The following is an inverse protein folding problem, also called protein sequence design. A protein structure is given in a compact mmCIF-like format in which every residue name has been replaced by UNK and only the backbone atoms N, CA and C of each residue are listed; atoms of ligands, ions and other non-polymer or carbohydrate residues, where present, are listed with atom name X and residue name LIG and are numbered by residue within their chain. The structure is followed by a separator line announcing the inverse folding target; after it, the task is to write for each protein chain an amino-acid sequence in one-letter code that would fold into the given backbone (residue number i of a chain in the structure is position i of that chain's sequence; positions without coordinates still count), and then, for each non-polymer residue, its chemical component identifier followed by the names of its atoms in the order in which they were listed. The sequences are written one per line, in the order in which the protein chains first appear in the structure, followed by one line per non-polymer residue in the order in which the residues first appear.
data_IF_402075838684
#
_entry.id   IF_402075838684
#
_cell.length_a   1.000
_cell.length_b   1.000
_cell.length_c   1.000
_cell.angle_alpha   90.00
_cell.angle_beta   90.00
_cell.angle_gamma   90.00
#
_symmetry.space_group_name_H-M   'P 1'
#
loop_
_entity.id
_entity.type
_entity.pdbx_description
1 polymer ?
#
# COMPACT_ATOMS: atom_id res chain seq x y z
N UNK A 1 -15.47 10.30 6.97
CA UNK A 1 -15.02 9.59 5.30
C UNK A 1 -14.49 7.96 5.72
N UNK A 2 -15.08 7.71 4.59
CA UNK A 2 -15.02 6.20 4.59
C UNK A 2 -13.87 5.09 3.35
N UNK A 3 -12.97 4.34 3.58
CA UNK A 3 -12.03 4.01 3.49
C UNK A 3 -11.83 2.46 3.05
N UNK A 4 -11.07 2.25 1.99
CA UNK A 4 -11.98 0.74 1.44
C UNK A 4 -10.46 -0.35 1.01
N UNK A 5 -10.31 -1.35 1.31
CA UNK A 5 -9.88 -2.26 0.22
C UNK A 5 -10.22 -3.35 -0.30
N UNK A 6 -9.87 -3.77 -1.29
CA UNK A 6 -10.49 -4.73 -2.51
C UNK A 6 -9.25 -5.81 -1.96
N UNK A 7 -9.53 -6.67 -1.74
CA UNK A 7 -8.44 -8.00 -1.27
C UNK A 7 -8.73 -9.29 -2.99
N UNK A 8 -7.95 -8.93 -3.49
CA UNK A 8 -8.53 -9.54 -4.90
C UNK A 8 -7.21 -10.55 -5.14
N UNK A 9 -7.36 -11.43 -6.17
CA UNK A 9 -6.39 -12.40 -7.11
C UNK A 9 -5.79 -11.29 -8.33
N UNK A 10 -4.69 -11.18 -8.62
CA UNK A 10 -4.34 -10.43 -9.62
C UNK A 10 -3.81 -12.12 -10.52
N UNK A 11 -4.01 -11.49 -11.92
CA UNK A 11 -3.60 -12.77 -12.73
C UNK A 11 -2.09 -12.00 -13.15
N UNK A 12 -1.31 -12.86 -12.83
CA UNK A 12 0.35 -12.09 -13.20
C UNK A 12 0.41 -11.70 -14.55
N UNK A 13 1.06 -10.32 -15.32
CA UNK A 13 1.05 -10.57 -16.34
C UNK A 13 -0.40 -10.20 -17.49
N UNK A 14 -1.39 -10.32 -16.96
CA UNK A 14 -2.66 -9.96 -17.75
C UNK A 14 -3.36 -8.74 -17.20
N UNK A 15 -2.77 -7.55 -17.70
CA UNK A 15 -3.07 -6.08 -17.32
C UNK A 15 -4.79 -5.65 -17.52
N UNK A 16 -5.24 -6.49 -18.54
CA UNK A 16 -7.05 -6.32 -18.97
C UNK A 16 -7.63 -7.12 -18.16
N UNK A 17 -7.68 -8.24 -18.04
CA UNK A 17 -8.16 -8.66 -16.48
C UNK A 17 -8.15 -8.52 -15.33
N UNK A 18 -6.63 -7.55 -15.14
CA UNK A 18 -6.70 -6.96 -13.83
C UNK A 18 -7.64 -5.98 -13.66
N UNK A 19 -7.00 -4.86 -15.10
CA UNK A 19 -7.90 -3.97 -14.83
C UNK A 19 -9.29 -3.74 -15.08
N UNK A 20 -10.05 -4.72 -15.11
CA UNK A 20 -11.13 -5.41 -15.16
C UNK A 20 -12.20 -5.46 -13.97
N UNK A 21 -10.74 -5.97 -12.76
CA UNK A 21 -11.31 -6.23 -11.63
C UNK A 21 -10.85 -4.53 -10.55
N UNK A 22 -10.25 -3.85 -11.16
CA UNK A 22 -9.79 -2.88 -10.70
C UNK A 22 -11.53 -1.84 -10.65
N UNK A 23 -12.06 -1.60 -12.40
CA UNK A 23 -13.18 -1.12 -12.58
C UNK A 23 -14.23 -1.65 -11.70
N UNK A 24 -14.32 -2.96 -11.50
CA UNK A 24 -15.66 -3.49 -10.78
C UNK A 24 -15.48 -3.14 -9.16
N UNK A 25 -13.86 -3.14 -8.95
CA UNK A 25 -13.86 -2.90 -7.39
C UNK A 25 -14.12 -1.13 -7.14
N UNK A 26 -13.88 -0.29 -7.84
CA UNK A 26 -13.76 1.21 -7.82
C UNK A 26 -15.64 1.07 -7.58
N UNK A 27 -16.38 0.77 -8.51
CA UNK A 27 -17.85 0.56 -8.81
C UNK A 27 -18.20 0.27 -7.92
N UNK A 28 -18.18 -0.88 -6.60
CA UNK A 28 -18.39 -1.49 -5.98
C UNK A 28 -18.05 -0.39 -4.40
N UNK A 29 -16.84 0.20 -4.30
CA UNK A 29 -16.56 1.54 -3.97
C UNK A 29 -17.17 2.49 -4.13
N UNK A 30 -17.60 2.82 -5.07
CA UNK A 30 -19.37 4.29 -5.03
C UNK A 30 -20.12 3.56 -4.58
N UNK A 31 -20.68 2.51 -4.39
CA UNK A 31 -22.19 1.95 -4.17
C UNK A 31 -21.87 2.30 -2.99
N UNK A 32 -21.02 1.76 -1.97
CA UNK A 32 -20.56 1.13 -0.77
C UNK A 32 -19.86 3.09 -0.10
N UNK A 33 -20.00 4.25 -0.60
CA UNK A 33 -19.76 5.67 -0.38
C UNK A 33 -18.54 5.34 0.23
N UNK A 34 -17.39 4.56 -0.45
CA UNK A 34 -16.15 4.22 0.16
C UNK A 34 -15.40 5.71 -0.69
N UNK A 35 -14.55 6.89 -0.19
CA UNK A 35 -13.78 7.93 -0.54
C UNK A 35 -12.44 7.29 -1.11
N UNK A 36 -12.07 6.83 -0.71
CA UNK A 36 -10.86 6.09 -0.78
C UNK A 36 -10.60 4.23 -0.68
N UNK A 37 -10.04 4.18 -2.26
CA UNK A 37 -10.02 2.43 -2.35
C UNK A 37 -9.03 2.21 -2.83
N UNK A 38 -8.22 1.31 -2.24
CA UNK A 38 -7.12 0.50 -2.20
C UNK A 38 -6.89 -0.67 -2.58
N UNK A 39 -5.79 -0.72 -3.70
CA UNK A 39 -5.53 -2.10 -4.37
C UNK A 39 -4.36 -3.22 -4.02
N UNK A 40 -4.26 -4.33 -4.02
CA UNK A 40 -3.06 -4.76 -3.74
C UNK A 40 -1.81 -4.41 -4.51
N UNK A 41 -0.75 -4.09 -4.12
CA UNK A 41 0.87 -4.32 -4.84
C UNK A 41 0.64 -4.68 -6.31
N UNK A 42 0.92 -4.21 -7.09
CA UNK A 42 1.87 -4.55 -8.09
C UNK A 42 0.04 -5.31 -9.01
N UNK A 43 -0.80 -4.98 -8.65
CA UNK A 43 -1.80 -5.62 -8.93
C UNK A 43 -2.24 -5.01 -10.04
N UNK A 44 -2.41 -4.36 -11.28
CA UNK A 44 -2.17 -4.06 -12.21
C UNK A 44 -1.28 -5.36 -13.31
N UNK A 45 -0.34 -5.54 -12.89
CA UNK A 45 0.87 -5.76 -13.85
C UNK A 45 1.44 -7.31 -13.41
N UNK A 46 0.92 -7.97 -11.82
CA UNK A 46 0.89 -9.04 -11.26
C UNK A 46 2.14 -8.95 -11.00
N UNK A 47 2.48 -9.68 -9.27
CA UNK A 47 4.43 -9.78 -8.93
C UNK A 47 4.85 -10.75 -9.68
N UNK A 48 6.13 -10.56 -9.98
CA UNK A 48 6.98 -11.62 -10.09
C UNK A 48 7.83 -11.32 -8.72
N UNK A 49 8.93 -12.74 -9.19
CA UNK A 49 10.31 -12.73 -8.26
C UNK A 49 11.68 -12.72 -9.52
N UNK A 50 10.74 -12.88 -10.78
CA UNK A 50 12.18 -12.43 -11.45
C UNK A 50 12.23 -11.11 -12.44
N UNK A 51 13.18 -10.74 -12.74
CA UNK A 51 13.16 -9.57 -13.46
C UNK A 51 12.81 -9.66 -14.82
N UNK A 52 12.54 -10.74 -15.31
CA UNK A 52 12.83 -10.49 -16.74
C UNK A 52 11.31 -10.61 -17.35
N UNK A 53 10.31 -11.52 -16.25
CA UNK A 53 8.88 -11.12 -16.60
C UNK A 53 8.16 -9.70 -15.70
N UNK A 54 8.70 -9.46 -14.99
CA UNK A 54 8.80 -7.79 -14.22
C UNK A 54 8.62 -6.94 -15.15
N UNK A 55 10.27 -7.01 -16.19
CA UNK A 55 10.36 -6.24 -17.36
C UNK A 55 9.23 -6.29 -18.11
N UNK A 56 9.07 -6.98 -18.39
CA UNK A 56 8.02 -7.93 -19.44
C UNK A 56 6.82 -7.15 -19.72
N UNK A 57 6.33 -6.87 -17.66
CA UNK A 57 4.99 -6.19 -17.92
C UNK A 57 5.05 -5.08 -17.32
N UNK A 58 6.29 -4.30 -16.74
CA UNK A 58 5.91 -3.33 -16.72
C UNK A 58 5.94 -1.84 -17.43
N UNK A 59 4.92 -0.69 -16.95
CA UNK A 59 5.10 0.07 -18.30
C UNK A 59 5.33 1.39 -16.75
N UNK A 60 5.22 2.78 -18.04
CA UNK A 60 5.20 3.93 -17.40
C UNK A 60 3.92 4.81 -17.28
N UNK A 61 4.26 6.10 -16.62
CA UNK A 61 3.16 6.36 -16.28
C UNK A 61 2.48 7.16 -17.40
N UNK A 62 3.00 7.54 -18.48
CA UNK A 62 2.09 8.00 -19.85
C UNK A 62 2.16 7.31 -20.80
N UNK A 63 1.87 5.68 -19.98
CA UNK A 63 1.90 4.62 -21.20
C UNK A 63 0.25 4.41 -21.44
N UNK A 64 0.00 4.14 -22.67
CA UNK A 64 -1.54 4.00 -22.93
C UNK A 64 -1.93 3.03 -21.56
N UNK A 65 -1.44 2.25 -21.26
CA UNK A 65 -1.79 0.96 -19.97
C UNK A 65 -2.64 2.05 -18.58
N UNK A 66 -1.61 3.21 -18.29
CA UNK A 66 -2.43 3.85 -17.09
C UNK A 66 -2.86 4.99 -17.77
N UNK A 67 -3.12 5.83 -18.87
CA UNK A 67 -4.45 6.02 -19.69
C UNK A 67 -5.55 4.94 -19.83
N UNK A 68 -5.53 4.03 -19.75
CA UNK A 68 -6.84 3.49 -19.82
C UNK A 68 -7.24 2.85 -18.31
N UNK A 69 -6.07 3.03 -17.09
CA UNK A 69 -6.77 3.29 -16.03
C UNK A 69 -7.64 4.33 -15.64
N UNK A 70 -6.81 5.35 -16.27
CA UNK A 70 -7.82 6.72 -15.83
C UNK A 70 -8.91 7.00 -16.51
N UNK A 71 -8.82 6.45 -17.78
CA UNK A 71 -10.45 6.36 -18.72
C UNK A 71 -11.67 6.01 -18.06
N UNK A 72 -11.31 4.33 -17.47
CA UNK A 72 -12.08 3.71 -17.15
C UNK A 72 -12.35 3.53 -15.55
N UNK A 73 -11.34 4.51 -14.93
CA UNK A 73 -12.31 5.18 -13.36
C UNK A 73 -12.75 6.24 -13.49
N UNK A 74 -12.48 7.10 -14.52
CA UNK A 74 -12.59 8.19 -14.15
C UNK A 74 -14.56 8.98 -14.07
N UNK A 75 -15.37 8.21 -14.29
CA UNK A 75 -16.55 8.14 -14.21
C UNK A 75 -16.79 7.60 -12.82
N UNK A 76 -16.07 7.30 -11.45
CA UNK A 76 -16.86 7.48 -10.25
C UNK A 76 -15.89 8.38 -9.31
N UNK A 77 -16.73 8.38 -8.10
CA UNK A 77 -15.66 9.30 -7.16
C UNK A 77 -14.79 8.83 -6.34
N UNK A 78 -14.55 7.68 -6.18
CA UNK A 78 -13.14 7.35 -5.10
C UNK A 78 -12.03 7.44 -6.08
N UNK A 79 -11.36 8.25 -4.86
CA UNK A 79 -10.24 7.88 -5.30
C UNK A 79 -9.56 6.60 -5.28
N UNK A 80 -8.35 6.27 -6.24
CA UNK A 80 -8.10 4.88 -6.65
C UNK A 80 -6.67 4.80 -5.97
N UNK A 81 -6.05 3.68 -5.19
CA UNK A 81 -4.60 3.70 -4.91
C UNK A 81 -4.38 2.21 -5.47
N UNK A 82 -3.61 1.96 -6.89
CA UNK A 82 -3.63 1.15 -7.09
C UNK A 82 -2.39 0.75 -7.74
N UNK A 83 -1.45 -0.43 -7.44
CA UNK A 83 -0.34 -0.54 -7.51
C UNK A 83 0.06 -1.47 -9.18
N UNK A 84 1.70 -1.10 -9.52
CA UNK A 84 2.24 -1.73 -10.64
C UNK A 84 3.78 -2.04 -10.80
N UNK A 85 4.00 -2.69 -11.61
CA UNK A 85 5.31 -2.26 -12.26
C UNK A 85 5.84 -1.30 -13.22
N UNK A 86 6.70 -0.16 -12.33
CA UNK A 86 6.62 0.69 -13.06
C UNK A 86 8.12 0.62 -13.89
N UNK A 87 8.08 1.11 -15.10
CA UNK A 87 9.76 1.11 -16.21
C UNK A 87 9.94 3.33 -16.41
N UNK A 88 11.18 2.91 -15.79
CA UNK A 88 11.60 4.50 -15.85
C UNK A 88 12.99 4.28 -16.29
N UNK A 89 13.42 4.99 -17.74
CA UNK A 89 14.25 4.30 -18.74
C UNK A 89 14.70 2.96 -18.51
N UNK A 90 15.40 2.77 -17.60
CA UNK A 90 15.86 0.55 -17.68
C UNK A 90 15.53 0.38 -16.71
N UNK A 91 15.09 1.83 -15.53
CA UNK A 91 14.88 1.28 -14.11
C UNK A 91 13.58 0.87 -14.06
N UNK A 92 13.24 -0.17 -13.20
CA UNK A 92 12.12 -0.85 -12.35
C UNK A 92 12.23 -0.23 -11.53
N UNK A 93 10.65 -0.06 -10.89
CA UNK A 93 10.28 0.34 -9.36
C UNK A 93 8.31 -0.02 -9.49
N UNK A 94 8.99 -0.79 -7.94
CA UNK A 94 7.17 -0.93 -7.31
C UNK A 94 6.47 0.20 -6.98
N UNK A 95 5.93 0.54 -7.68
CA UNK A 95 5.15 1.83 -7.60
C UNK A 95 3.18 1.90 -7.79
N UNK A 96 3.03 2.58 -6.62
CA UNK A 96 1.59 3.05 -6.36
C UNK A 96 1.19 3.89 -7.17
N UNK A 97 -0.02 4.25 -8.35
CA UNK A 97 -0.88 4.96 -8.88
C UNK A 97 -1.27 5.54 -7.80
N UNK A 98 -1.98 7.08 -7.62
CA UNK A 98 -2.91 7.89 -6.53
C UNK A 98 -3.80 8.45 -8.16
N UNK A 99 -4.78 8.10 -8.04
CA UNK A 99 -5.93 9.04 -8.92
C UNK A 99 -7.37 9.53 -8.55
N UNK A 100 -7.67 10.42 -9.13
CA UNK A 100 -9.44 10.44 -9.08
C UNK A 100 -9.70 10.94 -10.07
N UNK A 101 -10.85 10.62 -10.20
CA UNK A 101 -11.87 11.10 -11.26
C UNK A 101 -10.74 11.34 -12.99
N UNK A 102 -9.80 10.26 -13.29
CA UNK A 102 -9.53 10.37 -14.51
C UNK A 102 -7.90 11.07 -14.47
N UNK A 103 -7.63 12.04 -13.54
CA UNK A 103 -6.57 12.62 -13.22
C UNK A 103 -5.47 11.99 -11.82
N UNK A 104 -4.61 12.03 -12.29
CA UNK A 104 -2.93 11.43 -11.47
C UNK A 104 -2.46 12.47 -10.27
N UNK A 105 -2.90 12.23 -9.56
CA UNK A 105 -2.82 13.09 -7.73
C UNK A 105 -1.53 12.75 -7.31
N UNK A 106 -0.63 11.61 -7.98
CA UNK A 106 0.89 11.36 -8.11
C UNK A 106 1.13 9.59 -7.77
N UNK A 107 2.64 9.64 -7.86
CA UNK A 107 2.59 8.08 -7.45
C UNK A 107 3.33 8.43 -6.21
N UNK A 108 3.80 6.95 -5.63
CA UNK A 108 4.44 6.53 -4.35
C UNK A 108 5.19 5.09 -5.03
N UNK A 109 6.47 5.69 -5.07
CA UNK A 109 7.30 3.92 -5.34
C UNK A 109 8.58 3.59 -3.62
N UNK A 110 8.50 2.45 -3.92
CA UNK A 110 8.69 1.45 -2.65
C UNK A 110 9.69 2.21 -2.58
N UNK A 111 9.86 2.38 -1.08
CA UNK A 111 11.70 2.99 -0.74
C UNK A 111 12.45 1.60 -0.15
N UNK A 112 11.53 0.45 0.18
CA UNK A 112 12.31 -0.60 0.77
C UNK A 112 12.04 -1.66 -0.21
N UNK A 113 12.67 -1.43 -0.95
CA UNK A 113 12.24 -2.71 -2.29
C UNK A 113 12.70 -4.08 -1.72
N UNK A 114 12.15 -4.73 -1.75
CA UNK A 114 12.63 -6.38 -1.77
C UNK A 114 13.30 -7.31 -2.51
N UNK A 115 12.50 -6.69 -3.89
CA UNK A 115 12.83 -7.47 -5.15
C UNK A 115 14.67 -6.56 -5.37
N UNK A 116 15.37 -7.69 -5.49
CA UNK A 116 16.90 -6.48 -5.96
C UNK A 116 17.29 -6.05 -7.53
N UNK A 117 16.24 -6.50 -8.27
CA UNK A 117 15.87 -5.66 -9.67
C UNK A 117 15.36 -4.01 -9.42
N UNK A 118 14.38 -4.12 -8.36
CA UNK A 118 13.32 -3.44 -8.12
C UNK A 118 14.85 -2.11 -7.63
N UNK A 119 14.29 -0.84 -8.28
CA UNK A 119 14.81 0.43 -7.58
C UNK A 119 14.68 0.89 -6.53
N UNK A 120 14.75 1.75 -5.69
CA UNK A 120 14.31 2.13 -4.28
C UNK A 120 13.74 3.19 -4.80
N UNK A 121 12.33 3.43 -3.56
CA UNK A 121 11.90 5.06 -4.35
C UNK A 121 12.45 5.97 -3.46
N UNK A 122 12.05 7.18 -3.69
CA UNK A 122 12.47 8.52 -2.94
C UNK A 122 11.78 9.16 -2.76
N UNK A 123 11.87 9.20 -1.19
CA UNK A 123 10.48 10.34 -0.16
C UNK A 123 9.12 9.55 -0.04
N UNK A 124 8.16 10.19 0.64
CA UNK A 124 6.88 10.16 1.38
C UNK A 124 6.21 11.20 1.07
N UNK A 125 5.82 11.04 -0.08
CA UNK A 125 4.57 12.21 -0.74
C UNK A 125 3.11 11.68 0.21
N UNK A 126 2.67 13.02 0.67
CA UNK A 126 1.50 12.99 1.22
C UNK A 126 0.11 13.51 0.16
N UNK A 127 -0.75 12.80 -0.13
CA UNK A 127 -1.63 13.18 -0.76
C UNK A 127 -3.20 13.70 0.17
N UNK A 128 -4.43 14.05 -0.63
CA UNK A 128 -5.53 14.77 -0.15
C UNK A 128 -6.82 14.36 -0.36
N UNK A 129 -7.86 14.14 0.21
CA UNK A 129 -8.83 13.94 -0.35
C UNK A 129 -10.27 14.32 0.66
N UNK A 130 -10.95 15.49 0.32
CA UNK A 130 -11.71 15.99 1.08
C UNK A 130 -11.37 16.87 2.80
N UNK A 131 -10.30 17.30 2.27
CA UNK A 131 -9.17 18.37 3.45
C UNK A 131 -8.64 17.13 4.32
N UNK A 132 -8.63 15.78 4.13
CA UNK A 132 -8.20 14.88 4.76
C UNK A 132 -6.79 14.49 3.98
N UNK A 133 -5.79 14.75 4.76
CA UNK A 133 -4.32 14.01 4.43
C UNK A 133 -3.94 12.38 4.22
N UNK A 134 -3.52 11.80 3.59
CA UNK A 134 -3.17 10.27 3.33
C UNK A 134 -1.72 10.17 3.13
N UNK A 135 -1.67 9.11 3.13
CA UNK A 135 -0.26 8.61 3.04
C UNK A 135 -0.18 7.13 2.30
N UNK A 136 0.86 6.34 1.54
CA UNK A 136 0.91 5.04 0.72
C UNK A 136 2.37 4.51 1.27
N UNK A 137 2.37 3.57 1.84
CA UNK A 137 3.57 2.73 2.11
C UNK A 137 3.18 1.27 1.55
N UNK A 138 4.39 0.90 0.62
CA UNK A 138 4.06 -0.53 0.32
C UNK A 138 4.20 -1.54 0.70
N UNK A 139 4.43 -2.85 1.13
CA UNK A 139 4.32 -3.87 1.98
C UNK A 139 5.29 -3.49 3.06
N UNK A 140 7.05 -4.07 2.54
CA UNK A 140 8.04 -4.36 3.46
C UNK A 140 8.18 -2.70 4.41
N UNK A 141 7.64 -1.65 3.26
CA UNK A 141 7.78 0.20 3.85
C UNK A 141 6.93 -0.22 5.47
N UNK A 142 6.14 -1.16 5.66
CA UNK A 142 4.69 -1.13 7.05
C UNK A 142 5.95 -1.64 8.23
N UNK A 143 6.73 -2.38 7.56
CA UNK A 143 7.83 -2.88 8.81
C UNK A 143 8.70 -2.00 9.49
N UNK A 144 9.12 -0.72 8.45
CA UNK A 144 9.52 0.24 9.36
C UNK A 144 9.33 1.06 9.80
N UNK A 145 9.78 1.92 10.75
CA UNK A 145 9.29 2.66 11.50
C UNK A 145 9.55 4.18 11.28
N UNK A 146 10.06 4.25 10.25
CA UNK A 146 10.50 5.94 9.67
C UNK A 146 9.37 6.01 8.95
N UNK A 147 8.95 5.09 7.46
CA UNK A 147 7.77 5.88 6.78
C UNK A 147 6.33 6.52 7.25
N UNK A 148 5.92 5.67 7.93
CA UNK A 148 4.54 5.70 8.64
C UNK A 148 4.62 6.94 9.54
N UNK A 149 6.43 7.29 10.12
CA UNK A 149 6.87 8.27 11.35
C UNK A 149 6.52 9.82 10.47
N UNK A 150 6.92 9.47 8.92
CA UNK A 150 7.39 10.73 8.13
C UNK A 150 6.65 11.42 7.49
N UNK A 151 5.14 9.98 7.35
CA UNK A 151 4.30 10.15 6.85
C UNK A 151 3.27 11.58 7.62
N UNK A 152 3.12 11.00 8.98
CA UNK A 152 2.34 11.42 10.06
C UNK A 152 3.15 12.71 10.32
N UNK A 153 4.20 12.96 10.53
CA UNK A 153 4.65 14.52 10.69
C UNK A 153 4.27 15.26 9.91
N UNK A 154 4.23 14.74 8.18
CA UNK A 154 3.56 15.53 7.13
C UNK A 154 2.14 15.51 7.14
N UNK A 155 1.68 15.27 7.79
CA UNK A 155 0.12 15.36 8.49
C UNK A 155 -0.52 14.50 7.63
N UNK A 156 -0.09 13.47 7.84
CA UNK A 156 -1.43 12.45 6.84
C UNK A 156 -1.80 11.90 8.46
N UNK A 157 -3.23 11.83 8.24
CA UNK A 157 -4.17 10.72 9.01
C UNK A 157 -4.42 9.93 8.75
N UNK A 158 -4.53 9.38 7.30
CA UNK A 158 -4.23 7.52 7.12
C UNK A 158 -2.88 7.44 6.37
N UNK A 159 -2.80 6.05 6.37
CA UNK A 159 -1.95 5.20 5.81
C UNK A 159 -2.30 4.51 5.04
N UNK A 160 -2.44 4.00 4.10
CA UNK A 160 -2.77 3.00 2.89
C UNK A 160 -1.26 2.21 2.80
N UNK A 161 -1.55 0.76 3.00
CA UNK A 161 -0.45 -0.01 3.21
C UNK A 161 -0.53 -1.70 1.86
N UNK A 162 -0.76 -1.02 0.89
CA UNK A 162 -1.02 -2.28 -0.64
C UNK A 162 0.28 -3.13 -0.14
N UNK A 163 -0.29 -4.62 0.13
CA UNK A 163 1.06 -5.99 -0.06
C UNK A 163 0.68 -6.87 -1.30
N UNK A 164 1.76 -7.79 -1.02
CA UNK A 164 1.41 -9.06 -1.88
C UNK A 164 2.45 -9.65 -1.32
N UNK A 165 1.76 -10.67 -0.33
CA UNK A 165 2.45 -11.50 0.07
C UNK A 165 1.77 -12.79 -0.19
N UNK A 166 2.95 -13.62 -0.34
CA UNK A 166 2.77 -15.22 -0.44
C UNK A 166 4.14 -15.64 0.27
N UNK A 167 3.41 -16.29 1.45
CA UNK A 167 4.02 -17.19 2.25
C UNK A 167 4.46 -18.62 1.97
N UNK A 168 5.62 -19.02 2.53
CA UNK A 168 5.75 -20.53 2.75
C UNK A 168 5.29 -20.58 3.73
N UNK A 169 4.44 -22.32 3.77
CA UNK A 169 3.19 -22.50 4.81
C UNK A 169 3.91 -22.94 6.22
N UNK A 170 5.40 -22.79 6.04
CA UNK A 170 6.05 -23.50 7.51
C UNK A 170 5.93 -21.62 8.13
N UNK A 171 6.45 -20.38 7.11
CA UNK A 171 6.31 -19.66 8.15
C UNK A 171 5.19 -18.66 8.04
N UNK A 172 4.38 -19.02 7.67
CA UNK A 172 2.83 -18.59 7.95
C UNK A 172 2.42 -18.04 8.97
N UNK A 173 2.27 -18.53 10.24
CA UNK A 173 1.99 -17.98 11.66
C UNK A 173 2.94 -16.90 12.40
N UNK A 174 4.36 -17.17 11.75
CA UNK A 174 5.44 -16.41 12.19
C UNK A 174 4.99 -14.79 11.26
N UNK A 175 4.73 -14.99 9.97
CA UNK A 175 4.42 -13.55 9.29
C UNK A 175 2.85 -12.81 9.75
N UNK A 176 2.26 -13.80 10.08
CA UNK A 176 0.83 -12.96 10.59
C UNK A 176 1.18 -12.27 11.46
N UNK A 177 1.91 -12.82 12.81
CA UNK A 177 2.28 -12.16 14.06
C UNK A 177 2.66 -10.63 13.84
N UNK A 178 4.00 -10.78 13.29
CA UNK A 178 5.19 -10.17 12.55
C UNK A 178 4.10 -8.54 12.35
N UNK A 179 3.79 -9.12 10.88
CA UNK A 179 3.06 -8.06 10.08
C UNK A 179 2.14 -7.42 10.69
N UNK A 180 1.29 -8.07 11.73
CA UNK A 180 0.62 -7.57 12.72
C UNK A 180 0.59 -6.61 13.25
N UNK A 181 1.73 -6.86 14.05
CA UNK A 181 2.49 -6.32 15.29
C UNK A 181 2.92 -4.70 14.80
N UNK A 182 3.75 -4.96 13.69
CA UNK A 182 4.24 -3.85 13.00
C UNK A 182 3.26 -2.82 12.58
N UNK A 183 1.95 -3.15 12.29
CA UNK A 183 0.72 -2.16 11.31
C UNK A 183 0.54 -1.54 12.52
N UNK A 184 -0.49 -2.24 13.83
CA UNK A 184 -0.67 -1.98 15.02
C UNK A 184 0.26 -0.98 15.55
N UNK A 185 1.32 -1.35 15.55
CA UNK A 185 2.47 -0.10 16.38
C UNK A 185 2.63 1.16 15.48
N UNK A 186 2.66 1.15 13.96
CA UNK A 186 2.32 1.91 13.09
C UNK A 186 1.01 3.19 13.66
N UNK A 187 0.04 2.71 13.92
CA UNK A 187 -1.03 3.20 13.61
C UNK A 187 -1.14 3.88 15.26
N UNK A 188 -0.71 3.37 16.55
CA UNK A 188 -0.78 3.24 17.58
C UNK A 188 0.78 4.68 18.23
N UNK A 189 1.74 4.32 17.20
CA UNK A 189 3.17 5.39 17.51
C UNK A 189 2.65 6.79 17.07
N UNK A 190 2.07 6.42 15.96
CA UNK A 190 1.69 7.94 14.96
C UNK A 190 0.76 8.33 15.17
N UNK A 191 -0.59 8.35 16.33
CA UNK A 191 -1.63 8.21 16.13
C UNK A 191 -2.64 8.67 14.68
N UNK A 192 -2.56 7.44 13.49
CA UNK A 192 -3.01 7.43 12.88
C UNK A 192 -3.52 5.98 12.33
N UNK A 193 -5.01 6.04 11.55
CA UNK A 193 -5.33 4.79 10.70
C UNK A 193 -3.94 4.49 9.91
N UNK A 194 -4.23 3.03 10.15
CA UNK A 194 -3.62 1.79 9.26
C UNK A 194 -4.59 0.95 8.33
N UNK A 195 -4.43 1.25 7.12
CA UNK A 195 -5.13 0.29 6.22
C UNK A 195 -3.95 -0.80 5.48
N UNK A 196 -3.84 -1.87 6.00
CA UNK A 196 -3.09 -3.22 5.46
C UNK A 196 -4.23 -3.46 4.37
N UNK A 197 -3.93 -3.48 3.10
CA UNK A 197 -4.59 -4.30 2.18
C UNK A 197 -3.54 -5.36 0.92
N UNK A 198 -4.19 -6.44 1.78
CA UNK A 198 -3.37 -7.50 0.72
C UNK A 198 -3.53 -8.41 -0.16
N UNK A 199 -3.29 -8.91 -0.71
CA UNK A 199 -3.84 -10.20 -1.97
C UNK A 199 -4.50 -11.10 -1.54
N UNK A 200 -4.66 -11.84 -2.00
CA UNK A 200 -5.17 -13.28 -1.83
C UNK A 200 -4.59 -14.14 -3.13
N UNK A 201 -4.51 -15.11 -3.09
CA UNK A 201 -3.72 -16.22 -4.42
C UNK A 201 -4.82 -17.00 -4.71
N UNK A 202 -5.49 -17.79 -5.62
CA UNK A 202 -6.81 -18.99 -5.67
C UNK A 202 -6.02 -19.21 -6.81
N UNK A 203 -5.75 -20.78 -6.40
CA UNK A 203 -5.42 -21.58 -7.26
C UNK A 203 -3.87 -21.63 -7.25
N UNK A 204 -2.76 -22.70 -8.06
CA UNK A 204 -1.51 -22.34 -8.96
C UNK A 204 -1.64 -21.44 -9.58
N UNK A 205 -0.72 -20.21 -9.13
CA UNK A 205 -0.24 -19.28 -10.43
C UNK A 205 1.36 -19.89 -10.88
N UNK A 206 1.28 -20.23 -12.04
CA UNK A 206 2.80 -20.80 -12.87
C UNK A 206 3.77 -19.46 -12.94
N UNK A 207 4.96 -19.54 -12.00
CA UNK A 207 5.71 -18.37 -12.35
C UNK A 207 5.91 -16.90 -11.34
N UNK A 208 5.16 -17.11 -10.54
CA UNK A 208 4.85 -15.96 -9.29
C UNK A 208 6.12 -15.66 -8.22
N UNK A 209 6.37 -17.27 -7.82
CA UNK A 209 7.60 -17.37 -7.00
C UNK A 209 8.46 -18.73 -7.07
N UNK A 210 9.75 -19.14 -7.16
CA UNK A 210 10.36 -20.24 -7.14
C UNK A 210 9.90 -20.87 -6.37
N UNK A 211 8.86 -21.03 -4.80
CA UNK A 211 8.42 -21.77 -3.46
C UNK A 211 7.26 -21.77 -3.53
N UNK A 212 6.67 -22.93 -3.07
CA UNK A 212 5.25 -23.08 -2.94
C UNK A 212 4.87 -22.57 -1.45
N UNK A 213 3.92 -21.69 -2.42
CA UNK A 213 3.47 -20.37 -0.76
C UNK A 213 2.16 -20.24 -1.05
N UNK A 214 1.30 -19.36 -0.40
CA UNK A 214 -0.18 -18.93 0.32
C UNK A 214 -0.30 -17.38 0.43
N UNK A 215 -0.99 -17.10 -0.56
CA UNK A 215 -1.16 -16.06 -0.59
C UNK A 215 -2.64 -15.49 0.01
N UNK A 216 -2.42 -15.31 1.26
CA UNK A 216 -3.89 -16.00 2.26
C UNK A 216 -4.55 -14.60 2.53
N UNK A 217 -4.74 -13.17 2.29
CA UNK A 217 -5.38 -12.06 2.41
C UNK A 217 -5.16 -11.56 3.88
N UNK A 218 -6.07 -11.44 4.53
CA UNK A 218 -6.09 -11.01 6.02
C UNK A 218 -5.62 -9.64 6.02
N UNK A 219 -6.46 -8.95 4.89
CA UNK A 219 -6.83 -7.51 5.10
C UNK A 219 -7.23 -6.74 5.96
N UNK A 220 -6.91 -5.62 6.64
CA UNK A 220 -7.99 -5.36 8.16
C UNK A 220 -7.48 -3.50 8.04
N UNK A 221 -7.54 -2.54 8.85
CA UNK A 221 -7.84 -1.21 9.18
C UNK A 221 -7.79 -1.39 10.50
N UNK A 222 -6.53 -0.63 11.31
CA UNK A 222 -6.82 -0.09 12.60
C UNK A 222 -6.65 1.05 13.13
N UNK A 223 -7.49 1.09 13.74
CA UNK A 223 -7.54 2.36 14.13
C UNK A 223 -6.10 3.25 14.73
N UNK A 224 -6.31 4.42 15.52
CA UNK A 224 -5.41 5.49 16.02
C UNK A 224 -4.70 4.61 17.91
N UNK A 225 -5.63 3.84 17.74
CA UNK A 225 -5.68 3.07 19.59
C UNK A 225 -4.69 1.78 19.25
N UNK A 226 -5.30 1.43 17.81
CA UNK A 226 -4.46 0.22 17.97
C UNK A 226 -5.57 -1.31 17.53
N UNK A 227 -6.71 -0.82 17.57
CA UNK A 227 -7.98 -1.75 17.67
C UNK A 227 -8.03 -2.13 15.81
N UNK A 228 -8.52 -3.48 15.20
CA UNK A 228 -8.30 -3.84 14.06
C UNK A 228 -10.08 -3.32 13.96
N UNK A 229 -10.86 -2.61 13.38
CA UNK A 229 -11.89 -2.20 13.33
C UNK A 229 -12.77 -2.68 12.54
N UNK A 230 -11.97 -3.43 11.49
CA UNK A 230 -12.39 -4.59 10.58
C UNK A 230 -11.51 -5.24 9.42
N UNK A 231 -11.91 -6.37 9.57
CA UNK A 231 -10.97 -7.23 8.69
C UNK A 231 -11.53 -8.36 7.74
N UNK A 232 -10.50 -8.74 6.97
CA UNK A 232 -11.47 -9.47 5.57
C UNK A 232 -10.85 -10.97 5.65
N UNK A 233 -12.08 -11.70 5.44
CA UNK A 233 -11.53 -13.51 5.44
C UNK A 233 -10.38 -13.47 4.56
N UNK A 234 -10.11 -14.68 4.94
CA UNK A 234 -9.04 -15.12 4.49
C UNK A 234 -8.97 -16.46 3.77
N UNK A 235 -8.07 -16.18 2.42
CA UNK A 235 -8.31 -17.62 1.59
C UNK A 235 -9.25 -17.05 0.96
N UNK A 236 -9.94 -16.22 0.31
CA UNK A 236 -10.97 -15.51 -0.61
C UNK A 236 -10.66 -14.24 -1.24
N UNK A 237 -11.55 -13.68 -1.96
CA UNK A 237 -11.97 -12.70 -2.56
C UNK A 237 -12.49 -11.70 -1.71
N UNK A 238 -12.37 -10.58 -1.12
CA UNK A 238 -13.23 -9.73 -0.26
C UNK A 238 -12.62 -8.28 -0.28
N UNK A 239 -14.00 -7.83 -0.27
CA UNK A 239 -13.96 -5.80 0.24
C UNK A 239 -14.64 -5.38 1.30
N UNK A 240 -13.27 -4.72 2.00
CA UNK A 240 -13.49 -4.19 3.85
C UNK A 240 -13.23 -3.11 3.42
N UNK A 241 -14.50 -2.20 4.07
CA UNK A 241 -14.32 -0.80 4.52
C UNK A 241 -14.82 -0.54 5.84
N UNK A 242 -14.32 0.62 6.22
CA UNK A 242 -14.86 1.36 7.73
C UNK A 242 -15.16 2.77 7.63
N UNK A 243 -15.93 3.49 8.28
CA UNK A 243 -16.06 4.81 8.39
C UNK A 243 -14.88 5.17 9.66
N UNK A 244 -14.17 6.08 9.62
CA UNK A 244 -13.02 6.64 9.78
C UNK A 244 -13.42 8.07 10.19
N UNK A 245 -12.49 8.23 11.80
CA UNK A 245 -13.14 9.86 12.00
C UNK A 245 -11.43 10.59 12.03
N UNK A 246 -11.55 11.31 11.20
CA UNK A 246 -9.36 11.94 11.05
C UNK A 246 -9.51 12.91 11.95
N UNK A 247 -10.51 13.53 12.65
CA UNK A 247 -10.37 14.17 14.21
C UNK A 247 -9.81 13.95 15.17
N UNK A 248 -9.99 12.17 15.63
CA UNK A 248 -9.53 11.45 16.33
C UNK A 248 -7.74 11.07 16.43
N UNK A 249 -6.96 11.73 15.59
CA UNK A 249 -6.07 11.20 14.91
C UNK A 249 -5.28 12.71 15.72
N UNK A 250 -4.65 12.08 16.76
CA UNK A 250 -3.31 13.51 16.91
C UNK A 250 -2.32 13.01 16.87
N UNK A 251 -1.68 13.30 15.86
CA UNK A 251 -0.26 13.20 15.87
C UNK A 251 0.88 13.85 16.91
N UNK A 252 0.52 14.97 17.65
CA UNK A 252 0.93 16.18 18.37
C UNK A 252 0.86 15.19 19.39
N UNK A 253 0.04 14.01 20.01
CA UNK A 253 -0.07 13.85 21.21
C UNK A 253 1.28 12.93 21.57
N UNK A 254 1.90 12.23 20.69
CA UNK A 254 2.79 11.18 20.57
C UNK A 254 4.65 12.08 20.05
N UNK A 255 4.11 12.72 19.01
CA UNK A 255 5.67 13.43 18.39
C UNK A 255 5.73 15.22 18.60
N UNK A 256 4.08 15.88 19.32
CA UNK A 256 4.36 16.98 19.36
C UNK A 256 4.40 17.62 20.80
N UNK A 257 4.67 16.51 21.84
CA UNK A 257 4.32 16.97 23.58
C UNK A 257 5.95 16.45 24.19
N UNK A 258 6.13 16.21 22.95
CA UNK A 258 7.74 15.37 23.25
C UNK A 258 8.81 16.94 23.57
N UNK A 259 9.57 17.23 24.66
CA UNK A 259 10.57 18.28 25.02
C UNK A 259 11.42 17.30 24.04
N UNK A 260 11.83 16.83 23.90
CA UNK A 260 12.87 16.47 22.81
C UNK A 260 12.75 16.55 21.55
N UNK A 261 14.01 17.50 21.02
CA UNK A 261 13.80 18.35 19.73
C UNK A 261 13.73 16.76 19.09
N UNK A 262 12.99 16.89 17.89
CA UNK A 262 13.24 16.50 16.74
C UNK A 262 14.04 16.11 15.47
N UNK A 263 14.98 17.24 15.55
CA UNK A 263 16.19 17.77 14.83
C UNK A 263 17.02 17.21 16.15
N UNK A 264 17.02 17.29 16.82
CA UNK A 264 18.30 16.63 17.59
C UNK A 264 17.96 15.17 18.00
N UNK A 265 16.80 14.35 17.60
CA UNK A 265 16.81 12.98 17.60
C UNK A 265 17.12 12.45 16.12
N UNK A 266 17.15 13.45 15.06
CA UNK A 266 17.47 12.85 13.74
C UNK A 266 18.79 13.19 13.50
N UNK A 267 19.82 13.95 14.60
CA UNK A 267 21.21 13.95 14.02
C UNK A 267 21.98 12.90 14.87
N UNK A 268 20.94 12.20 16.01
CA UNK A 268 21.46 11.23 16.77
C UNK A 268 21.68 9.65 16.25
N UNK A 269 20.35 9.92 15.38
CA UNK A 269 19.55 8.60 14.30
C UNK A 269 20.67 8.99 13.08
N UNK A 270 21.66 9.76 12.37
CA UNK A 270 22.64 10.44 11.28
C UNK A 270 23.68 9.54 12.07
N UNK A 271 24.19 9.78 13.20
CA UNK A 271 25.52 10.00 13.93
C UNK A 271 25.86 8.23 14.22
N UNK A 272 24.16 7.47 14.79
CA UNK A 272 24.18 5.94 14.95
C UNK A 272 24.61 5.03 13.75
N UNK A 273 23.83 5.77 12.51
CA UNK A 273 24.06 4.87 11.13
C UNK A 273 25.58 5.07 10.42
N UNK A 274 26.14 6.03 10.90
CA UNK A 274 27.93 6.36 10.41
C UNK A 274 28.38 5.14 11.34
N UNK A 275 28.31 5.26 12.42
CA UNK A 275 28.78 4.13 13.09
C UNK A 275 29.01 2.54 13.01
N UNK A 276 28.03 2.30 12.64
CA UNK A 276 27.62 0.85 11.71
C UNK A 276 28.85 0.96 10.35
N UNK A 277 28.66 1.76 10.03
CA UNK A 277 30.04 1.17 8.57
C UNK A 277 31.24 1.14 8.79
#
# INVERSE_FOLDING_TARGET
MRIGHCQLDSKSGDFEANLAKVVKGVERAEKERVEIVCFPECFLTGYFDKEEPTRKHAFTVDSPQLLKVLDRTSRFDPTVIVGFNEKRGDDLYNTALIAHKGHVLGTYSKCFAYMPFHKQGRGFPVFERGGVKFGVVICADGGYIEPARILALKGARIIFAPHFNYIGKDGLLKHFQEVRADHVARAVENRVYFLRGNNVVLGKEEGITAYEGVGYGDSYIVDPFGEIVVRSRRHQEDFIFADVDPTITDTAWKVGRSRYSLRELGKQLLEAAEEKK
#
